data_IF_829444997906
#
_entry.id   IF_829444997906
#
_cell.length_a   1.000
_cell.length_b   1.000
_cell.length_c   1.000
_cell.angle_alpha   90.00
_cell.angle_beta   90.00
_cell.angle_gamma   90.00
#
_symmetry.space_group_name_H-M   'P 1'
#
loop_
_entity.id
_entity.type
_entity.pdbx_description
1 polymer ?
#
# COMPACT_ATOMS: atom_id res chain seq x y z
N UNK A 1 -47.50 -53.11 17.97
CA UNK A 1 -46.25 -53.09 17.55
C UNK A 1 -46.07 -51.76 16.45
N UNK A 2 -45.78 -50.76 16.88
CA UNK A 2 -45.12 -49.61 16.06
C UNK A 2 -44.12 -48.97 16.30
N UNK A 3 -43.34 -49.04 15.02
CA UNK A 3 -41.89 -48.46 14.74
C UNK A 3 -42.15 -47.24 14.64
N UNK A 4 -40.76 -46.71 15.68
CA UNK A 4 -40.48 -45.41 16.09
C UNK A 4 -39.24 -45.59 14.63
N UNK A 5 -39.42 -44.44 13.83
CA UNK A 5 -38.47 -44.17 12.76
C UNK A 5 -37.43 -43.09 13.64
N UNK A 6 -36.57 -42.97 14.01
CA UNK A 6 -35.75 -41.74 14.11
C UNK A 6 -34.96 -41.47 13.11
N UNK A 7 -35.73 -40.03 12.56
CA UNK A 7 -34.70 -39.12 11.56
C UNK A 7 -33.87 -38.03 12.58
N UNK A 8 -32.45 -38.31 11.75
CA UNK A 8 -31.02 -37.21 12.53
C UNK A 8 -31.39 -36.25 11.49
N UNK A 9 -31.55 -35.42 11.54
CA UNK A 9 -31.46 -34.03 10.99
C UNK A 9 -30.36 -33.06 11.08
N UNK A 10 -29.08 -33.08 10.12
CA UNK A 10 -27.88 -32.58 10.63
C UNK A 10 -28.31 -31.31 9.91
N UNK A 11 -28.78 -30.21 10.77
CA UNK A 11 -28.60 -29.24 10.10
C UNK A 11 -27.23 -28.85 10.33
N UNK A 12 -26.38 -28.96 8.59
CA UNK A 12 -25.35 -27.88 8.53
C UNK A 12 -25.16 -26.63 8.64
N UNK A 13 -24.60 -26.16 9.82
CA UNK A 13 -24.52 -24.72 10.02
C UNK A 13 -23.01 -24.52 9.62
N UNK A 14 -23.45 -23.80 8.29
CA UNK A 14 -22.40 -23.18 7.41
C UNK A 14 -22.17 -21.93 8.45
N UNK A 15 -21.14 -22.10 9.36
CA UNK A 15 -20.16 -21.25 9.76
C UNK A 15 -19.48 -20.54 9.01
N UNK A 16 -19.46 -19.64 8.20
CA UNK A 16 -18.69 -17.92 7.16
C UNK A 16 -17.67 -18.33 7.93
N UNK A 17 -16.42 -18.86 8.01
CA UNK A 17 -15.48 -18.82 8.22
C UNK A 17 -14.33 -17.87 7.61
N UNK A 18 -14.59 -16.28 8.15
CA UNK A 18 -14.16 -15.14 7.87
C UNK A 18 -12.59 -15.28 8.69
N UNK A 19 -11.53 -15.50 7.92
CA UNK A 19 -10.27 -15.99 8.28
C UNK A 19 -9.66 -14.72 8.04
N UNK A 20 -8.84 -14.00 9.26
CA UNK A 20 -7.90 -12.90 9.73
C UNK A 20 -6.68 -12.88 8.65
N UNK A 21 -6.66 -12.38 7.73
CA UNK A 21 -5.47 -13.00 7.33
C UNK A 21 -4.67 -11.48 7.19
N UNK A 22 -3.17 -11.92 7.39
CA UNK A 22 -2.21 -10.92 7.26
C UNK A 22 -1.55 -11.39 5.49
N UNK A 23 -1.65 -9.77 4.80
CA UNK A 23 -1.49 -9.93 3.48
C UNK A 23 0.45 -9.80 3.07
N UNK A 24 0.64 -9.44 1.58
CA UNK A 24 1.59 -8.92 1.25
C UNK A 24 2.31 -7.66 1.89
N UNK A 25 3.66 -7.93 2.59
CA UNK A 25 4.48 -7.05 2.51
C UNK A 25 4.87 -6.02 1.66
N UNK A 26 5.25 -4.51 1.51
CA UNK A 26 5.58 -3.98 0.76
C UNK A 26 6.47 -2.34 1.12
N UNK A 27 7.97 -2.63 1.24
CA UNK A 27 9.06 -2.01 1.43
C UNK A 27 8.87 -1.13 0.34
N UNK A 28 9.05 0.09 1.79
CA UNK A 28 8.81 2.05 1.66
C UNK A 28 10.08 2.51 1.96
N UNK A 29 11.24 2.03 1.97
CA UNK A 29 12.77 2.27 2.57
C UNK A 29 13.54 1.42 2.38
N UNK A 30 14.61 2.27 1.70
CA UNK A 30 16.25 1.94 1.38
C UNK A 30 16.95 1.94 2.40
N UNK A 31 18.01 1.00 2.30
CA UNK A 31 18.96 0.99 3.43
C UNK A 31 19.67 2.17 3.82
N UNK A 32 19.97 2.05 5.34
CA UNK A 32 20.50 3.27 5.88
C UNK A 32 19.57 4.21 6.03
N UNK A 33 18.01 4.11 5.94
CA UNK A 33 17.22 5.12 6.67
C UNK A 33 16.30 4.18 7.43
N UNK A 34 15.42 5.00 7.96
CA UNK A 34 14.50 4.67 8.99
C UNK A 34 13.50 3.60 8.07
N UNK A 35 13.01 2.45 8.80
CA UNK A 35 12.25 1.30 7.80
C UNK A 35 10.89 1.75 7.80
N UNK A 36 10.67 1.95 6.62
CA UNK A 36 9.15 1.58 6.28
C UNK A 36 8.52 0.78 5.54
N UNK A 37 7.55 0.21 5.99
CA UNK A 37 6.93 -0.85 5.21
C UNK A 37 5.23 -0.80 5.39
N UNK A 38 4.50 -1.50 4.59
CA UNK A 38 3.48 -1.60 4.64
C UNK A 38 2.78 -3.24 4.53
N UNK A 39 1.84 -3.54 5.21
CA UNK A 39 1.47 -4.93 5.31
C UNK A 39 0.22 -4.97 5.10
N UNK A 40 -0.71 -5.77 4.00
CA UNK A 40 -2.09 -5.52 3.84
C UNK A 40 -2.72 -6.47 4.80
N UNK A 41 -3.90 -6.30 5.00
CA UNK A 41 -5.14 -7.03 5.68
C UNK A 41 -5.97 -7.55 4.95
N UNK A 42 -6.15 -9.01 5.08
CA UNK A 42 -7.06 -9.74 4.21
C UNK A 42 -8.25 -9.93 5.30
N UNK A 43 -8.97 -9.29 5.01
CA UNK A 43 -10.83 -9.21 5.40
C UNK A 43 -11.02 -9.54 6.87
N UNK A 44 -11.11 -8.61 7.31
CA UNK A 44 -11.44 -8.49 8.92
C UNK A 44 -12.73 -7.80 9.14
N UNK A 45 -14.11 -8.63 9.63
CA UNK A 45 -14.82 -7.71 10.62
C UNK A 45 -14.22 -6.66 11.39
N UNK A 46 -14.97 -5.45 11.07
CA UNK A 46 -14.73 -3.87 11.28
C UNK A 46 -14.72 -3.89 13.17
N UNK A 47 -15.40 -4.81 13.67
CA UNK A 47 -15.02 -5.09 15.81
C UNK A 47 -14.29 -5.55 16.03
N UNK A 48 -13.33 -6.58 14.95
CA UNK A 48 -12.32 -7.32 15.29
C UNK A 48 -10.88 -6.59 15.42
N UNK A 49 -10.52 -5.28 14.37
CA UNK A 49 -9.88 -4.48 14.14
C UNK A 49 -9.47 -3.84 15.64
N UNK A 50 -10.54 -3.25 16.19
CA UNK A 50 -10.84 -2.43 17.39
C UNK A 50 -10.07 -3.31 18.64
N UNK A 51 -9.76 -4.59 18.68
CA UNK A 51 -9.39 -5.21 19.71
C UNK A 51 -8.05 -6.51 19.50
N UNK A 52 -7.54 -5.63 18.20
CA UNK A 52 -6.52 -6.42 17.36
C UNK A 52 -5.30 -6.09 18.50
N UNK A 53 -4.48 -7.06 18.24
CA UNK A 53 -3.01 -6.59 19.04
C UNK A 53 -1.98 -7.53 17.96
N UNK A 54 -0.79 -6.29 17.12
CA UNK A 54 -0.56 -6.79 16.33
C UNK A 54 0.82 -6.36 17.13
N UNK A 55 2.21 -6.98 16.65
CA UNK A 55 3.52 -6.68 17.28
C UNK A 55 4.63 -7.72 16.76
N UNK A 56 5.50 -7.90 16.84
CA UNK A 56 6.86 -8.75 16.42
C UNK A 56 6.22 -10.12 17.62
N UNK A 57 6.54 -11.11 16.78
CA UNK A 57 6.20 -12.62 17.22
C UNK A 57 7.12 -13.06 18.62
N UNK A 58 6.53 -13.47 19.58
CA UNK A 58 7.15 -13.28 21.00
C UNK A 58 8.65 -14.84 20.66
N UNK A 59 9.83 -14.04 21.45
CA UNK A 59 11.02 -15.08 21.56
C UNK A 59 11.12 -16.80 21.35
N UNK A 60 9.71 -17.12 21.66
CA UNK A 60 9.59 -18.47 21.72
C UNK A 60 8.80 -19.00 20.42
N UNK A 61 8.18 -18.13 19.84
CA UNK A 61 7.81 -18.31 18.02
C UNK A 61 9.17 -18.47 17.15
N UNK A 62 9.91 -17.68 17.36
CA UNK A 62 11.16 -17.22 16.75
C UNK A 62 12.39 -18.50 16.85
N UNK A 63 12.27 -18.64 18.21
CA UNK A 63 12.85 -20.19 18.54
C UNK A 63 12.44 -21.59 17.96
N UNK A 64 11.03 -21.27 17.66
CA UNK A 64 10.26 -22.85 17.29
C UNK A 64 10.06 -22.41 15.94
N UNK A 65 10.30 -21.40 15.17
CA UNK A 65 10.69 -21.33 13.82
C UNK A 65 12.00 -21.54 13.01
N UNK A 66 13.12 -21.30 13.88
CA UNK A 66 14.89 -22.02 13.76
C UNK A 66 14.97 -20.53 13.67
N UNK A 67 14.34 -19.35 13.32
CA UNK A 67 14.97 -18.16 12.56
C UNK A 67 15.70 -17.55 14.48
N UNK A 68 16.97 -16.79 13.80
CA UNK A 68 17.44 -15.97 14.77
C UNK A 68 17.17 -14.27 14.57
N UNK A 69 16.18 -13.47 16.01
CA UNK A 69 15.70 -12.37 15.91
C UNK A 69 16.88 -11.44 15.89
N UNK A 70 16.96 -10.49 15.06
CA UNK A 70 17.98 -9.47 14.79
C UNK A 70 17.72 -8.38 15.55
N UNK A 71 18.44 -7.67 16.63
CA UNK A 71 18.82 -6.84 17.11
C UNK A 71 17.87 -5.73 16.87
N UNK A 72 18.08 -5.66 15.95
CA UNK A 72 17.01 -4.15 15.23
C UNK A 72 15.58 -4.25 15.23
N UNK A 73 14.78 -5.71 15.18
CA UNK A 73 13.73 -5.87 14.96
C UNK A 73 12.97 -5.43 16.19
N UNK A 74 13.78 -4.87 17.66
CA UNK A 74 13.09 -4.35 18.55
C UNK A 74 13.34 -3.06 18.67
N UNK A 75 12.87 -2.36 17.77
CA UNK A 75 13.00 -0.62 17.03
C UNK A 75 11.31 -0.84 16.57
N UNK A 76 11.18 -1.53 15.62
CA UNK A 76 10.23 -1.78 14.99
C UNK A 76 8.20 -1.54 15.78
N UNK A 77 7.62 -0.58 15.12
CA UNK A 77 6.64 -0.69 15.65
C UNK A 77 4.99 -0.84 14.35
N UNK A 78 4.14 -1.31 14.90
CA UNK A 78 3.18 -1.71 14.46
C UNK A 78 2.16 -1.29 14.39
N UNK A 79 1.51 -0.05 13.28
CA UNK A 79 0.36 0.26 13.73
C UNK A 79 -0.77 0.27 12.89
N UNK A 80 -1.92 -0.17 12.75
CA UNK A 80 -3.15 -0.32 12.27
C UNK A 80 -3.07 1.31 11.73
N UNK A 81 -3.50 1.45 10.29
CA UNK A 81 -3.62 2.67 9.49
C UNK A 81 -5.13 2.68 9.15
N UNK A 82 -5.85 2.92 9.61
CA UNK A 82 -7.40 3.30 8.75
C UNK A 82 -7.00 4.47 8.37
N UNK A 83 -6.98 4.25 6.82
CA UNK A 83 -6.93 5.02 5.29
C UNK A 83 -8.35 5.00 4.28
N UNK A 84 -8.14 5.94 3.57
CA UNK A 84 -9.91 5.85 2.21
C UNK A 84 -9.67 4.70 2.19
N UNK A 85 -8.36 3.75 1.68
CA UNK A 85 -8.15 2.83 0.55
C UNK A 85 -8.73 1.14 1.35
N UNK A 86 -9.11 1.13 2.71
CA UNK A 86 -9.35 0.44 4.18
C UNK A 86 -8.00 0.21 4.80
N UNK A 87 -7.90 -0.87 5.59
CA UNK A 87 -7.23 -0.75 6.68
C UNK A 87 -5.88 -1.66 6.57
N UNK A 88 -5.10 -0.83 6.49
CA UNK A 88 -3.46 -1.78 6.42
C UNK A 88 -2.37 -1.36 7.96
N UNK A 89 -1.60 -2.33 7.80
CA UNK A 89 -0.52 -2.04 8.96
C UNK A 89 0.84 -1.43 8.23
N UNK A 90 0.98 -0.38 8.69
CA UNK A 90 2.47 0.30 8.60
C UNK A 90 3.39 -0.58 9.98
N UNK A 91 4.50 -0.33 9.20
CA UNK A 91 5.97 -1.23 10.21
C UNK A 91 7.03 -0.27 10.04
N UNK A 92 7.12 0.54 10.55
CA UNK A 92 8.09 1.51 11.23
C UNK A 92 9.12 1.34 12.11
N UNK A 93 10.37 1.64 12.11
CA UNK A 93 11.90 1.77 12.87
C UNK A 93 11.66 3.19 13.27
N UNK A 94 12.61 3.03 14.35
CA UNK A 94 12.61 4.30 15.58
C UNK A 94 14.38 4.62 14.88
N UNK A 95 14.73 3.99 14.59
CA UNK A 95 16.47 4.03 14.13
C UNK A 95 16.81 3.49 12.66
N UNK A 96 17.91 4.04 11.84
CA UNK A 96 17.76 3.87 10.32
C UNK A 96 18.60 1.78 10.02
N UNK A 97 17.86 1.23 9.59
CA UNK A 97 17.91 0.24 9.07
C UNK A 97 19.52 -0.13 8.29
N UNK A 98 20.56 -0.86 8.58
CA UNK A 98 21.69 -0.94 7.89
C UNK A 98 21.98 -2.50 7.27
N UNK A 99 20.98 -3.27 7.69
CA UNK A 99 20.99 -5.16 7.22
C UNK A 99 20.26 -4.71 5.98
N UNK A 100 20.66 -5.88 4.89
CA UNK A 100 20.21 -5.26 3.47
C UNK A 100 18.95 -6.57 3.35
N UNK A 101 18.42 -7.44 4.26
CA UNK A 101 17.65 -7.97 4.55
C UNK A 101 17.00 -8.02 5.28
N UNK A 102 15.49 -7.83 5.79
CA UNK A 102 14.60 -8.04 7.45
C UNK A 102 13.74 -9.11 7.63
N UNK A 103 14.35 -10.30 8.13
CA UNK A 103 13.72 -11.07 8.80
C UNK A 103 13.15 -11.49 9.58
N UNK A 104 11.92 -11.26 9.96
CA UNK A 104 10.86 -11.22 10.53
C UNK A 104 9.66 -11.59 11.10
N UNK A 105 9.06 -12.31 12.14
CA UNK A 105 7.70 -12.64 12.22
C UNK A 105 6.65 -12.00 12.70
N UNK A 106 5.86 -11.82 12.39
CA UNK A 106 4.59 -10.58 13.10
C UNK A 106 3.45 -11.37 13.03
N UNK A 107 3.38 -11.16 14.76
CA UNK A 107 1.97 -11.70 15.18
C UNK A 107 0.64 -11.11 15.49
N UNK A 108 -0.32 -11.24 14.88
CA UNK A 108 -1.67 -10.86 15.65
C UNK A 108 -2.26 -11.96 15.97
N UNK A 109 -3.05 -11.18 17.27
CA UNK A 109 -3.81 -11.55 18.66
C UNK A 109 -4.86 -11.05 18.37
N UNK A 110 -5.85 -12.17 18.64
CA UNK A 110 -7.19 -11.62 18.81
C UNK A 110 -8.32 -12.56 19.83
N UNK A 111 -9.25 -11.95 19.88
CA UNK A 111 -10.47 -13.06 21.13
C UNK A 111 -10.33 -14.46 20.66
N UNK A 112 -10.55 -14.89 19.59
CA UNK A 112 -10.71 -15.96 18.43
C UNK A 112 -9.30 -16.54 18.04
N UNK A 113 -8.00 -16.07 18.37
CA UNK A 113 -6.70 -16.89 18.44
C UNK A 113 -5.55 -16.21 18.25
N UNK A 114 -4.26 -16.51 17.31
CA UNK A 114 -2.96 -16.27 17.44
C UNK A 114 -2.51 -16.40 15.79
N UNK A 115 -2.39 -15.65 14.78
CA UNK A 115 -1.55 -15.73 13.84
C UNK A 115 -0.41 -15.08 13.62
N UNK A 116 0.22 -15.74 13.30
CA UNK A 116 2.21 -15.81 13.00
C UNK A 116 2.27 -15.75 11.17
N UNK A 117 2.79 -14.48 11.02
CA UNK A 117 3.21 -14.69 9.77
C UNK A 117 4.46 -14.62 9.71
N UNK A 118 5.80 -15.08 8.51
CA UNK A 118 6.87 -14.59 8.15
C UNK A 118 7.09 -14.07 6.83
N UNK A 119 7.81 -12.58 6.99
CA UNK A 119 8.45 -11.97 5.99
C UNK A 119 9.53 -11.39 6.60
N UNK A 120 10.33 -11.32 4.99
CA UNK A 120 11.63 -10.68 4.28
C UNK A 120 11.19 -9.95 3.91
N UNK A 121 11.51 -8.24 4.28
CA UNK A 121 11.76 -7.31 3.05
C UNK A 121 13.19 -7.19 3.20
N UNK A 122 13.35 -6.66 1.86
CA UNK A 122 14.74 -6.80 0.99
C UNK A 122 14.97 -4.41 1.33
N UNK A 123 15.58 -4.54 1.75
CA UNK A 123 16.13 -3.22 1.85
C UNK A 123 16.86 -2.57 0.22
N UNK A 124 17.12 -2.34 -0.93
CA UNK A 124 18.02 -1.62 -1.96
C UNK A 124 18.89 -0.98 -1.19
N UNK A 125 20.30 -0.52 -1.42
CA UNK A 125 21.40 0.21 -1.27
C UNK A 125 21.21 1.61 -1.76
N UNK A 126 21.42 2.49 -1.14
CA UNK A 126 21.00 4.28 -1.69
C UNK A 126 21.72 4.22 -3.17
N UNK A 127 21.09 4.58 -4.10
CA UNK A 127 21.82 4.78 -5.30
C UNK A 127 22.27 3.68 -6.57
N UNK A 128 21.23 2.56 -5.83
CA UNK A 128 20.97 1.84 -7.28
C UNK A 128 19.57 2.29 -7.99
N UNK A 129 19.55 3.50 -8.45
CA UNK A 129 19.27 4.11 -9.06
C UNK A 129 20.14 4.44 -10.56
N UNK A 130 21.12 3.61 -11.27
CA UNK A 130 21.77 3.92 -12.09
C UNK A 130 22.58 2.63 -12.04
N UNK A 131 22.91 2.02 -12.75
CA UNK A 131 23.36 1.36 -14.30
C UNK A 131 22.08 0.73 -15.26
N UNK A 132 21.17 0.76 -15.55
CA UNK A 132 20.52 -0.51 -17.11
C UNK A 132 19.11 0.40 -17.12
N UNK A 133 20.04 1.49 -18.40
CA UNK A 133 19.38 1.92 -19.31
C UNK A 133 18.92 3.61 -18.51
N UNK A 134 19.57 4.25 -19.50
CA UNK A 134 18.80 5.96 -19.78
C UNK A 134 17.55 5.94 -19.54
N UNK A 135 16.49 6.29 -18.57
CA UNK A 135 15.55 6.32 -19.02
C UNK A 135 15.58 7.03 -20.34
N UNK A 136 14.58 6.16 -21.24
CA UNK A 136 13.56 6.60 -22.63
C UNK A 136 13.13 8.12 -21.86
N UNK A 137 13.71 9.38 -21.79
CA UNK A 137 12.63 10.24 -21.43
C UNK A 137 11.71 10.53 -22.62
N UNK A 138 10.82 10.56 -22.50
CA UNK A 138 9.87 10.88 -23.61
C UNK A 138 10.06 12.42 -23.79
N UNK A 139 10.37 12.78 -25.20
CA UNK A 139 10.32 14.25 -25.13
C UNK A 139 9.96 15.48 -24.15
N UNK A 140 10.93 15.74 -23.27
CA UNK A 140 10.11 16.43 -22.35
C UNK A 140 9.94 18.06 -23.40
N UNK A 141 8.75 18.56 -23.59
CA UNK A 141 8.48 20.02 -24.20
C UNK A 141 9.33 20.48 -22.82
N UNK A 142 10.05 21.33 -22.60
CA UNK A 142 10.89 22.41 -21.90
C UNK A 142 9.89 23.18 -21.61
N UNK A 143 8.70 22.86 -20.53
CA UNK A 143 7.93 23.44 -19.77
C UNK A 143 8.68 23.73 -18.78
N UNK A 144 9.01 25.06 -18.51
CA UNK A 144 9.33 25.84 -16.95
C UNK A 144 8.72 24.64 -15.59
N UNK A 145 10.05 23.90 -15.22
CA UNK A 145 9.91 22.70 -13.95
C UNK A 145 8.79 23.57 -12.81
N UNK A 146 7.58 23.92 -13.40
CA UNK A 146 7.09 24.69 -12.28
C UNK A 146 6.66 23.50 -10.98
N UNK A 147 7.16 23.71 -9.59
CA UNK A 147 6.75 22.81 -8.39
C UNK A 147 5.20 23.03 -8.03
N UNK A 148 4.69 22.31 -7.64
CA UNK A 148 3.00 21.81 -7.83
C UNK A 148 2.99 22.22 -6.30
N UNK A 149 2.69 22.92 -5.46
CA UNK A 149 2.11 22.42 -3.76
C UNK A 149 0.61 21.77 -4.08
N UNK A 150 0.58 21.36 -2.61
CA UNK A 150 -0.51 21.27 -2.00
C UNK A 150 -1.71 22.38 -1.81
N UNK A 151 -2.67 22.12 -1.91
CA UNK A 151 -3.89 22.88 -2.21
C UNK A 151 -3.65 23.98 -3.33
N UNK A 152 -3.11 23.74 -4.17
CA UNK A 152 -3.10 24.84 -4.90
C UNK A 152 -4.40 24.40 -6.44
N UNK A 153 -3.93 25.17 -7.02
CA UNK A 153 -5.13 24.29 -9.11
C UNK A 153 -3.77 24.52 -9.79
N UNK A 154 -3.77 23.66 -10.18
CA UNK A 154 -3.25 23.38 -11.81
C UNK A 154 -3.78 23.51 -12.65
N UNK A 155 -3.52 24.22 -14.01
CA UNK A 155 -4.09 24.27 -15.37
C UNK A 155 -4.13 25.46 -15.82
N UNK A 156 -5.17 25.26 -17.29
CA UNK A 156 -5.29 24.44 -18.12
C UNK A 156 -4.56 23.19 -18.31
N UNK A 157 -4.36 21.87 -18.15
CA UNK A 157 -3.99 21.09 -18.70
C UNK A 157 -3.66 21.14 -20.03
N UNK A 158 -2.65 21.03 -20.57
CA UNK A 158 -1.77 21.39 -21.75
C UNK A 158 -2.20 20.16 -22.83
N UNK A 159 -2.41 19.91 -23.65
CA UNK A 159 -2.14 18.68 -24.81
C UNK A 159 -0.78 18.13 -24.60
N UNK A 160 -0.57 16.69 -24.24
CA UNK A 160 0.02 15.72 -24.15
C UNK A 160 0.81 15.49 -22.69
N UNK A 161 -0.07 16.37 -21.76
CA UNK A 161 0.25 16.15 -20.39
C UNK A 161 -0.37 14.91 -20.09
N UNK A 162 0.57 14.12 -19.14
CA UNK A 162 0.01 13.45 -18.31
C UNK A 162 0.20 13.29 -16.78
N UNK A 163 -0.59 12.56 -16.18
CA UNK A 163 -1.29 12.75 -14.60
C UNK A 163 0.14 12.22 -13.99
N UNK A 164 0.80 11.24 -14.21
CA UNK A 164 2.13 10.78 -13.96
C UNK A 164 3.17 12.12 -14.36
N UNK A 165 3.05 12.81 -15.31
CA UNK A 165 4.09 13.77 -14.83
C UNK A 165 3.87 15.13 -14.00
N UNK A 166 2.46 15.52 -14.33
CA UNK A 166 2.23 16.44 -13.30
C UNK A 166 2.09 15.91 -11.63
N UNK A 167 1.69 14.70 -11.67
CA UNK A 167 1.82 13.72 -10.26
C UNK A 167 3.67 13.91 -9.99
N UNK A 168 4.61 14.08 -10.91
CA UNK A 168 6.13 14.25 -10.37
C UNK A 168 6.28 15.41 -9.98
N UNK A 169 5.52 16.29 -10.68
CA UNK A 169 6.26 17.95 -9.91
C UNK A 169 5.27 18.27 -9.38
N UNK A 170 4.75 17.68 -7.77
CA UNK A 170 3.80 17.96 -6.73
C UNK A 170 5.03 17.50 -5.69
N UNK A 171 5.03 18.81 -5.11
CA UNK A 171 5.99 18.73 -3.66
C UNK A 171 5.12 18.25 -2.36
N UNK A 172 5.33 17.36 -2.74
CA UNK A 172 4.69 16.15 -1.57
C UNK A 172 6.09 15.39 -0.50
N UNK A 173 6.85 16.18 -0.71
CA UNK A 173 8.23 15.18 0.62
C UNK A 173 8.63 13.75 -0.30
N UNK A 174 9.26 13.36 0.32
CA UNK A 174 10.84 11.61 0.11
C UNK A 174 8.99 10.80 -0.04
N UNK A 175 8.07 10.50 1.14
CA UNK A 175 7.33 9.63 1.68
C UNK A 175 5.97 9.43 1.19
N UNK A 176 6.08 10.21 0.39
CA UNK A 176 4.63 10.37 -0.70
C UNK A 176 5.30 9.33 -2.09
N UNK A 177 4.30 8.23 -2.07
CA UNK A 177 4.69 7.85 -3.39
C UNK A 177 3.91 8.40 -4.96
N UNK A 178 4.72 8.61 -5.62
CA UNK A 178 4.23 8.59 -6.86
C UNK A 178 2.39 8.21 -7.16
N UNK A 179 2.39 7.25 -6.89
CA UNK A 179 0.93 6.34 -7.14
C UNK A 179 0.14 7.31 -5.70
N UNK A 180 0.44 6.96 -4.75
CA UNK A 180 -0.34 7.85 -3.76
C UNK A 180 -0.91 9.26 -4.69
N UNK A 181 -0.24 10.18 -5.20
CA UNK A 181 0.18 11.02 -5.92
C UNK A 181 -1.07 11.50 -6.82
N UNK A 182 -0.79 10.55 -7.50
CA UNK A 182 -1.95 10.18 -8.95
C UNK A 182 -3.35 9.55 -8.42
N UNK A 183 -3.58 8.68 -7.49
CA UNK A 183 -4.26 8.37 -7.17
C UNK A 183 -4.92 9.54 -5.87
N UNK A 184 -4.40 10.21 -5.19
CA UNK A 184 -5.39 11.46 -4.94
C UNK A 184 -5.71 12.27 -5.43
N UNK A 185 -4.50 12.60 -6.89
CA UNK A 185 -5.32 13.50 -8.06
C UNK A 185 -6.83 13.22 -8.81
N UNK A 186 -6.81 11.74 -8.80
CA UNK A 186 -8.19 11.33 -9.79
C UNK A 186 -9.37 11.11 -8.64
N UNK A 187 -8.69 11.32 -7.35
CA UNK A 187 -10.09 10.92 -6.60
C UNK A 187 -10.48 12.40 -6.22
N UNK A 188 -9.83 13.59 -6.39
CA UNK A 188 -9.87 14.96 -6.33
C UNK A 188 -10.35 15.40 -6.68
N UNK A 189 -10.05 15.17 -8.11
CA UNK A 189 -11.06 15.50 -9.88
C UNK A 189 -11.41 14.51 -10.86
N UNK A 190 -12.47 13.89 -10.15
CA UNK A 190 -12.72 12.78 -11.14
C UNK A 190 -13.55 13.01 -12.45
N UNK A 191 -14.15 14.55 -12.36
CA UNK A 191 -14.42 14.82 -13.94
C UNK A 191 -13.37 15.06 -15.01
N UNK A 192 -12.20 15.48 -14.32
CA UNK A 192 -10.96 15.53 -15.20
C UNK A 192 -10.39 14.19 -16.05
N UNK A 193 -10.81 13.34 -15.73
CA UNK A 193 -10.62 12.02 -16.39
C UNK A 193 -11.38 11.46 -16.99
N UNK A 194 -11.26 10.70 -18.29
CA UNK A 194 -11.98 10.21 -19.08
C UNK A 194 -12.50 8.47 -18.35
N UNK A 195 -13.72 8.14 -18.38
CA UNK A 195 -13.86 7.25 -17.83
C UNK A 195 -13.56 6.73 -16.16
N UNK A 196 -12.90 7.88 -15.62
CA UNK A 196 -12.21 7.78 -14.55
C UNK A 196 -10.98 6.82 -14.25
N UNK A 197 -10.28 6.70 -15.28
CA UNK A 197 -8.81 6.09 -15.66
C UNK A 197 -7.98 7.20 -15.51
N UNK A 198 -6.83 6.96 -15.42
CA UNK A 198 -6.04 7.92 -14.68
C UNK A 198 -4.81 8.00 -16.18
N UNK A 199 -4.94 7.41 -17.16
CA UNK A 199 -4.25 7.58 -18.61
C UNK A 199 -4.83 8.32 -19.23
N UNK A 200 -6.31 8.42 -19.02
CA UNK A 200 -7.28 9.70 -19.86
C UNK A 200 -7.24 10.78 -19.61
N UNK A 201 -6.65 11.52 -18.85
CA UNK A 201 -6.48 13.15 -18.70
C UNK A 201 -7.29 13.80 -19.62
N UNK A 202 -8.18 14.79 -19.30
CA UNK A 202 -8.66 15.89 -20.04
C UNK A 202 -7.69 16.71 -20.50
N UNK A 203 -7.89 17.23 -21.53
CA UNK A 203 -7.30 18.51 -22.00
C UNK A 203 -7.74 19.83 -21.37
N UNK A 204 -7.34 20.90 -21.26
CA UNK A 204 -7.77 21.85 -20.51
C UNK A 204 -8.68 21.92 -19.54
N UNK A 205 -8.19 20.56 -18.66
CA UNK A 205 -8.85 20.32 -17.19
C UNK A 205 -8.00 21.28 -16.12
N UNK A 206 -8.44 21.81 -15.19
CA UNK A 206 -8.07 22.38 -13.96
C UNK A 206 -8.28 20.99 -12.74
N UNK A 207 -7.16 21.19 -12.14
CA UNK A 207 -6.54 20.20 -11.09
C UNK A 207 -6.20 20.66 -9.66
N UNK A 208 -7.38 20.51 -8.67
CA UNK A 208 -7.08 20.65 -7.68
C UNK A 208 -5.92 19.68 -6.66
N UNK A 209 -4.60 20.03 -6.55
CA UNK A 209 -3.77 19.44 -6.00
C UNK A 209 -4.05 19.07 -4.36
N UNK A 210 -4.69 17.72 -4.26
CA UNK A 210 -4.89 17.48 -2.56
C UNK A 210 -3.55 17.80 -1.89
N UNK A 211 -3.91 17.61 -0.57
CA UNK A 211 -2.91 18.05 0.34
C UNK A 211 -2.56 16.80 0.62
N UNK A 212 -0.70 16.62 1.56
CA UNK A 212 0.07 15.70 1.66
C UNK A 212 -0.84 14.86 2.69
N UNK A 213 -1.65 15.16 3.69
CA UNK A 213 -2.21 14.38 4.69
C UNK A 213 -3.03 13.42 4.11
N UNK A 214 -3.62 14.07 2.84
CA UNK A 214 -4.85 13.21 2.28
C UNK A 214 -3.82 12.05 1.33
N UNK A 215 -2.51 12.86 0.77
CA UNK A 215 -2.25 11.37 -0.31
C UNK A 215 -1.71 10.37 1.10
N UNK A 216 -0.95 10.65 2.14
CA UNK A 216 -0.69 10.07 2.90
C UNK A 216 -2.25 9.13 3.97
N UNK A 217 -2.78 9.30 3.70
CA UNK A 217 -4.01 8.38 3.63
C UNK A 217 -4.50 7.38 2.74
N UNK A 218 -3.87 7.38 1.74
CA UNK A 218 -4.12 6.13 0.66
C UNK A 218 -3.00 4.83 0.97
N UNK A 219 -2.79 3.45 1.07
CA UNK A 219 -1.99 2.66 0.98
C UNK A 219 -1.07 3.23 0.13
N UNK A 220 0.44 2.78 0.06
CA UNK A 220 0.93 2.66 -1.33
C UNK A 220 0.61 1.31 -1.98
N UNK A 221 0.61 0.19 -1.53
CA UNK A 221 0.25 -1.07 -1.80
C UNK A 221 -1.63 -1.01 -3.03
N UNK A 222 -2.45 -0.18 -2.02
CA UNK A 222 -3.66 -0.30 -3.21
C UNK A 222 -3.07 0.79 -4.16
N UNK A 223 -2.85 1.86 -3.96
CA UNK A 223 -2.07 3.04 -4.95
C UNK A 223 -1.79 2.21 -6.28
N UNK A 224 -0.94 1.65 -5.56
CA UNK A 224 0.34 1.29 -7.15
C UNK A 224 -0.96 -0.28 -8.41
N UNK A 225 -1.09 -1.03 -7.15
CA UNK A 225 -2.76 -2.14 -7.50
C UNK A 225 -3.54 -0.95 -8.93
N UNK A 226 -3.99 0.20 -8.08
CA UNK A 226 -4.83 0.75 -8.85
C UNK A 226 -4.85 1.50 -9.98
N UNK A 227 -3.26 1.51 -10.23
CA UNK A 227 -2.50 2.45 -10.94
C UNK A 227 -2.17 1.03 -12.32
N UNK A 228 -1.87 -0.16 -11.54
CA UNK A 228 -1.59 -1.35 -12.48
C UNK A 228 -2.84 -2.17 -13.77
N UNK A 229 -3.88 -2.09 -13.19
CA UNK A 229 -5.19 -2.26 -13.22
C UNK A 229 -5.69 -1.51 -13.96
N UNK A 230 -5.75 0.12 -14.30
CA UNK A 230 -6.40 0.95 -15.00
C UNK A 230 -5.12 1.44 -15.83
N UNK A 231 -3.79 1.15 -16.12
CA UNK A 231 -2.79 0.66 -17.52
C UNK A 231 -3.20 -0.16 -18.44
N UNK A 232 -3.50 -1.64 -17.33
CA UNK A 232 -4.13 -2.85 -18.27
C UNK A 232 -5.43 -2.53 -19.19
N UNK A 233 -6.09 -1.67 -18.40
CA UNK A 233 -7.46 -1.39 -19.15
C UNK A 233 -7.45 -0.30 -20.47
N UNK A 234 -6.02 1.05 -20.05
CA UNK A 234 -5.99 1.61 -20.86
C UNK A 234 -5.40 0.90 -22.20
N UNK A 235 -4.35 -0.17 -22.31
CA UNK A 235 -3.57 -0.64 -23.03
C UNK A 235 -4.71 -1.90 -23.69
N UNK A 236 -5.84 -2.45 -23.45
CA UNK A 236 -6.25 -3.20 -23.92
C UNK A 236 -7.66 -3.07 -24.50
N UNK A 237 -7.78 -1.11 -24.34
CA UNK A 237 -8.82 -0.29 -25.22
C UNK A 237 -8.01 0.27 -26.40
N UNK A 238 -7.14 0.18 -26.59
CA UNK A 238 -6.21 0.70 -28.16
C UNK A 238 -5.51 -0.52 -28.76
N UNK A 239 -5.41 -2.08 -28.37
CA UNK A 239 -5.52 -3.17 -29.13
C UNK A 239 -7.09 -3.79 -29.76
#
# INVERSE_FOLDING_TARGET
MIRTLLWIVILGFSADLSAIGLGRLVVNSALNEQFDAEISISSIEADVLKALKIGLASQSDFKRAGIIADPVLRGLTFDVVEGETGPWIRVLSNEPIRVPFLHFLVAIEWSGGKIIREYTALLDPPGYHTVAGQPIEPPRAVIDKQVLRPGETYGPVRSGETLMGIAADIEAGKSTSIYQRMFALIHANPEAFIRGNMNLLREGASLKIPSTKSMHRISRILAKEEYSRQLSEWIAYHD
#
